data_IF_454217372961
#
_entry.id   IF_454217372961
#
_cell.length_a   1.000
_cell.length_b   1.000
_cell.length_c   1.000
_cell.angle_alpha   90.00
_cell.angle_beta   90.00
_cell.angle_gamma   90.00
#
_symmetry.space_group_name_H-M   'P 1'
#
loop_
_entity.id
_entity.type
_entity.pdbx_description
1 polymer ?
#
# COMPACT_ATOMS: atom_id res chain seq x y z
N UNK A 1 1.36 -33.19 0.64
CA UNK A 1 1.17 -32.05 -0.02
C UNK A 1 -0.10 -31.54 -0.26
N UNK A 2 -0.50 -30.02 0.47
CA UNK A 2 -1.64 -30.25 0.11
C UNK A 2 -1.70 -29.25 -1.15
N UNK A 3 -2.53 -29.60 -1.74
CA UNK A 3 -2.89 -28.56 -2.77
C UNK A 3 -3.15 -26.86 -3.00
N UNK A 4 -2.65 -26.47 -3.64
CA UNK A 4 -2.54 -24.65 -3.54
C UNK A 4 -4.11 -24.10 -3.40
N UNK A 5 -5.38 -25.01 -3.65
CA UNK A 5 -6.95 -25.33 -3.49
C UNK A 5 -7.56 -25.65 -1.85
N UNK A 6 -6.57 -26.01 -1.13
CA UNK A 6 -7.35 -26.11 0.17
C UNK A 6 -7.10 -25.35 0.94
N UNK A 7 -6.72 -24.09 1.28
CA UNK A 7 -6.18 -22.86 2.40
C UNK A 7 -7.22 -21.77 2.10
N UNK A 8 -8.24 -22.32 3.18
CA UNK A 8 -9.69 -21.34 3.56
C UNK A 8 -8.76 -20.10 4.05
N UNK A 9 -9.71 -18.92 3.82
CA UNK A 9 -9.49 -17.42 4.50
C UNK A 9 -9.89 -17.67 6.16
N UNK A 10 -8.37 -17.19 6.62
CA UNK A 10 -8.54 -17.42 8.14
C UNK A 10 -9.28 -15.92 8.73
N UNK A 11 -10.69 -16.17 9.32
CA UNK A 11 -11.21 -14.91 9.51
C UNK A 11 -10.82 -14.40 11.13
N UNK A 12 -9.85 -14.63 11.36
CA UNK A 12 -8.88 -14.01 13.12
C UNK A 12 -7.87 -13.10 12.35
N UNK A 13 -7.64 -12.87 11.12
CA UNK A 13 -6.82 -11.66 10.38
C UNK A 13 -8.26 -10.17 10.78
N UNK A 14 -9.23 -10.47 11.27
CA UNK A 14 -10.47 -9.38 11.02
C UNK A 14 -10.58 -8.91 12.55
N UNK A 15 -9.77 -9.83 13.12
CA UNK A 15 -10.24 -9.89 15.08
C UNK A 15 -9.59 -8.26 15.14
N UNK A 16 -10.15 -6.98 15.86
CA UNK A 16 -9.51 -5.70 16.51
C UNK A 16 -8.93 -6.10 17.38
N UNK A 17 -9.70 -6.96 18.44
CA UNK A 17 -9.01 -7.10 19.45
C UNK A 17 -7.62 -8.10 19.47
N UNK A 18 -6.94 -7.95 18.63
CA UNK A 18 -6.01 -9.06 18.01
C UNK A 18 -4.64 -8.12 18.74
N UNK A 19 -3.43 -8.30 19.21
CA UNK A 19 -2.16 -7.27 19.58
C UNK A 19 -1.59 -7.36 18.45
N UNK A 20 -1.71 -7.37 17.63
CA UNK A 20 -1.69 -6.85 16.16
C UNK A 20 -2.38 -6.80 15.05
N UNK A 21 -2.97 -5.65 14.51
CA UNK A 21 -4.14 -5.46 13.53
C UNK A 21 -3.39 -5.09 12.32
N UNK A 22 -3.93 -5.62 11.21
CA UNK A 22 -3.36 -5.81 9.78
C UNK A 22 -4.18 -4.77 9.32
N UNK A 23 -3.95 -3.70 8.29
CA UNK A 23 -4.83 -2.82 7.54
C UNK A 23 -4.70 -3.24 5.98
N UNK A 24 -5.15 -3.67 5.32
CA UNK A 24 -4.38 -3.41 3.89
C UNK A 24 -4.97 -2.41 3.36
N UNK A 25 -3.26 -1.96 2.38
CA UNK A 25 -3.85 -0.51 1.71
C UNK A 25 -4.08 -0.90 0.46
N UNK A 26 -4.37 0.28 -0.44
CA UNK A 26 -3.75 0.62 -1.81
C UNK A 26 -3.64 1.77 -1.88
N UNK A 27 -2.38 1.81 -2.25
CA UNK A 27 -1.41 3.23 -1.40
C UNK A 27 -1.58 4.82 -1.96
N UNK A 28 -2.54 4.56 -2.42
CA UNK A 28 -3.02 6.05 -3.50
C UNK A 28 -4.61 5.75 -3.05
N UNK A 29 -5.43 5.87 -1.90
CA UNK A 29 -6.34 5.49 -1.74
C UNK A 29 -8.01 6.52 -0.69
N UNK A 30 -8.13 7.78 -1.51
CA UNK A 30 -9.12 8.62 -0.59
C UNK A 30 -10.15 7.62 0.19
N UNK A 31 -10.98 6.47 0.10
CA UNK A 31 -11.68 5.62 0.92
C UNK A 31 -11.12 5.03 2.07
N UNK A 32 -9.71 4.72 1.38
CA UNK A 32 -9.00 3.68 2.16
C UNK A 32 -8.21 4.37 3.25
N UNK A 33 -7.61 5.68 2.87
CA UNK A 33 -6.83 6.98 4.10
C UNK A 33 -8.14 7.35 4.88
N UNK A 34 -9.10 7.42 4.62
CA UNK A 34 -10.20 7.74 5.73
C UNK A 34 -10.47 7.25 6.52
N UNK A 35 -10.82 5.78 6.18
CA UNK A 35 -11.04 4.44 6.80
C UNK A 35 -10.20 3.80 8.14
N UNK A 36 -9.02 4.16 7.59
CA UNK A 36 -7.63 3.50 8.24
C UNK A 36 -7.58 5.02 9.06
N UNK A 37 -7.70 6.06 9.08
CA UNK A 37 -7.96 7.47 10.33
C UNK A 37 -9.05 6.69 11.09
N UNK A 38 -9.92 6.34 10.58
CA UNK A 38 -10.87 6.44 11.76
C UNK A 38 -10.43 5.18 12.44
N UNK A 39 -9.99 3.93 11.70
CA UNK A 39 -9.71 3.04 12.46
C UNK A 39 -8.56 2.52 13.64
N UNK A 40 -7.65 4.02 13.40
CA UNK A 40 -6.56 3.98 14.00
C UNK A 40 -7.29 5.23 15.28
N UNK A 41 -7.71 5.67 15.06
CA UNK A 41 -8.68 6.86 16.41
C UNK A 41 -9.33 6.11 16.93
N UNK A 42 -10.31 5.33 16.80
CA UNK A 42 -10.65 4.25 17.85
C UNK A 42 -10.33 3.02 17.85
N UNK A 43 -8.85 2.20 17.59
CA UNK A 43 -7.97 1.50 17.79
C UNK A 43 -7.09 1.51 19.10
N UNK A 44 -6.68 3.23 18.70
CA UNK A 44 -5.55 3.82 19.72
C UNK A 44 -4.63 2.99 19.81
N UNK A 45 -3.59 2.16 18.93
CA UNK A 45 -2.78 1.48 18.93
C UNK A 45 -1.10 2.23 19.38
N UNK A 46 -0.46 1.45 20.36
CA UNK A 46 0.51 1.78 20.87
C UNK A 46 1.48 2.03 20.15
N UNK A 47 2.13 1.42 18.87
CA UNK A 47 2.43 1.84 17.54
C UNK A 47 2.53 1.55 16.48
N UNK A 48 2.44 2.20 14.93
CA UNK A 48 2.47 1.45 13.66
C UNK A 48 3.70 1.11 12.96
N UNK A 49 3.24 0.39 12.13
CA UNK A 49 4.32 0.10 11.67
C UNK A 49 3.85 -0.16 9.46
N UNK A 50 4.75 0.39 9.09
CA UNK A 50 4.20 0.79 8.05
C UNK A 50 4.86 0.62 6.51
N UNK A 51 4.50 -0.38 5.62
CA UNK A 51 5.24 -1.03 4.27
C UNK A 51 6.01 0.43 3.86
N UNK A 52 6.96 0.45 3.60
CA UNK A 52 7.75 1.71 3.17
C UNK A 52 9.77 1.35 3.51
N UNK A 53 10.28 2.30 2.87
CA UNK A 53 11.65 1.90 3.33
C UNK A 53 12.84 1.76 4.54
N UNK A 54 12.90 1.34 5.40
CA UNK A 54 13.64 0.57 6.60
C UNK A 54 14.83 1.53 6.87
N UNK A 55 15.41 1.67 5.62
CA UNK A 55 16.34 2.55 5.67
C UNK A 55 16.19 3.78 5.55
N UNK A 56 15.23 4.44 5.81
CA UNK A 56 14.46 6.03 5.53
C UNK A 56 14.34 6.07 7.33
N UNK A 57 14.20 5.23 8.42
CA UNK A 57 13.75 5.27 9.56
C UNK A 57 14.56 6.28 10.35
N UNK A 58 15.79 6.52 10.32
CA UNK A 58 16.92 7.23 10.89
C UNK A 58 16.34 8.73 10.53
N UNK A 59 15.84 9.29 9.55
CA UNK A 59 15.25 10.11 8.57
C UNK A 59 13.86 10.58 8.89
N UNK A 60 13.01 9.38 9.52
CA UNK A 60 11.74 9.49 9.55
C UNK A 60 10.85 10.93 10.09
N UNK A 61 11.90 11.62 10.75
CA UNK A 61 11.42 13.29 11.18
C UNK A 61 11.35 14.09 9.89
N UNK A 62 11.75 13.67 8.96
CA UNK A 62 12.04 14.91 7.89
C UNK A 62 10.59 14.81 6.92
N UNK A 63 10.04 14.15 7.16
CA UNK A 63 8.69 13.69 6.66
C UNK A 63 7.99 14.78 7.57
N UNK A 64 7.87 15.44 8.85
CA UNK A 64 7.53 16.72 9.20
C UNK A 64 7.53 17.79 8.98
N UNK A 65 8.66 18.07 8.00
CA UNK A 65 9.67 19.11 8.28
C UNK A 65 8.50 20.19 6.82
N UNK A 66 8.14 21.36 7.41
CA UNK A 66 7.74 22.27 5.99
C UNK A 66 7.93 21.86 4.55
N UNK A 67 6.91 21.71 3.81
CA UNK A 67 7.08 21.18 2.64
C UNK A 67 5.44 21.03 2.16
N UNK A 68 4.79 20.92 0.77
CA UNK A 68 4.19 20.71 0.10
C UNK A 68 3.82 19.38 -0.61
N UNK A 69 2.70 18.39 -0.68
CA UNK A 69 2.40 17.51 -1.11
C UNK A 69 2.18 17.25 -2.54
N UNK A 70 2.38 16.64 -3.52
CA UNK A 70 3.09 15.49 -3.51
C UNK A 70 4.69 15.58 -3.13
N UNK A 71 5.46 14.42 -1.99
CA UNK A 71 6.94 14.44 -1.90
C UNK A 71 6.98 12.75 -2.10
N UNK A 72 8.17 12.65 -2.85
CA UNK A 72 8.49 10.82 -2.28
C UNK A 72 9.84 10.63 -1.60
N UNK A 73 9.99 9.72 -1.21
CA UNK A 73 11.42 8.99 -0.55
C UNK A 73 11.74 8.53 -1.79
N UNK A 74 12.85 8.83 -2.14
CA UNK A 74 13.92 8.47 -3.01
C UNK A 74 15.42 7.35 -2.87
N UNK A 75 15.15 5.93 -3.34
CA UNK A 75 16.02 5.72 -2.92
C UNK A 75 16.77 5.07 -4.14
N UNK A 76 17.77 4.96 -4.10
CA UNK A 76 18.52 4.67 -5.07
C UNK A 76 20.40 3.83 -5.01
N UNK A 77 20.86 3.40 -5.87
CA UNK A 77 21.92 2.42 -5.94
C UNK A 77 23.08 2.62 -7.60
N UNK A 78 24.01 2.51 -7.10
CA UNK A 78 25.04 2.24 -8.07
C UNK A 78 25.56 1.05 -8.32
N UNK A 79 25.39 -0.12 -9.28
CA UNK A 79 25.43 -1.27 -9.40
C UNK A 79 27.47 -1.40 -9.64
N UNK A 80 27.46 -2.91 -9.39
CA UNK A 80 29.30 -2.89 -9.42
C UNK A 80 29.46 -2.96 -11.18
N UNK A 81 28.42 -2.65 -11.62
CA UNK A 81 28.65 -2.79 -13.59
C UNK A 81 28.66 -1.47 -14.05
N UNK A 82 28.35 -0.36 -13.09
CA UNK A 82 28.41 0.79 -12.87
C UNK A 82 26.76 1.30 -13.42
N UNK A 83 25.94 0.39 -13.34
CA UNK A 83 24.58 0.71 -13.72
C UNK A 83 23.88 1.38 -12.05
N UNK A 84 23.18 2.70 -13.09
CA UNK A 84 22.90 3.65 -11.96
C UNK A 84 20.98 3.00 -11.74
N UNK A 85 20.50 2.96 -10.85
CA UNK A 85 18.65 2.25 -10.51
C UNK A 85 18.62 3.07 -9.22
N UNK A 86 16.86 3.77 -9.02
CA UNK A 86 16.80 4.18 -8.29
C UNK A 86 15.09 3.55 -8.05
N UNK A 87 14.63 3.60 -6.86
CA UNK A 87 13.23 3.68 -6.74
C UNK A 87 12.38 4.89 -5.83
N UNK A 88 11.27 4.52 -5.94
CA UNK A 88 10.34 6.23 -5.60
C UNK A 88 9.22 5.45 -4.51
N UNK A 89 9.09 6.00 -3.33
CA UNK A 89 7.73 5.81 -2.36
C UNK A 89 7.10 6.97 -2.16
N UNK A 90 5.96 7.41 -3.38
CA UNK A 90 5.19 8.63 -3.40
C UNK A 90 4.40 8.07 -2.18
N UNK A 91 3.64 9.88 -1.67
CA UNK A 91 3.32 9.98 -0.63
C UNK A 91 2.57 11.61 -0.93
N UNK A 92 0.97 11.17 -1.36
CA UNK A 92 -0.09 12.59 -1.09
C UNK A 92 -0.98 12.90 -0.42
N UNK A 93 -1.79 13.58 -0.51
CA UNK A 93 -2.61 13.74 0.90
C UNK A 93 -3.48 12.81 1.00
N UNK A 94 -4.46 11.94 -0.01
CA UNK A 94 -4.81 10.61 0.27
C UNK A 94 -4.31 9.25 0.51
N UNK A 95 -2.67 9.43 0.57
CA UNK A 95 -1.95 8.40 0.86
C UNK A 95 -2.49 8.10 2.29
N UNK A 96 -2.80 6.10 2.33
CA UNK A 96 -2.53 5.90 3.92
C UNK A 96 -1.49 6.01 4.89
N UNK A 97 -0.02 5.58 4.42
CA UNK A 97 0.94 5.14 4.88
C UNK A 97 0.49 6.82 5.19
N UNK A 98 0.75 8.15 4.75
CA UNK A 98 1.05 9.33 5.10
C UNK A 98 -0.58 9.90 5.75
N UNK A 99 -1.28 9.55 6.01
CA UNK A 99 -2.51 9.71 6.54
C UNK A 99 -1.85 8.82 7.65
N UNK A 100 -1.60 7.32 7.75
CA UNK A 100 -1.60 7.07 9.28
C UNK A 100 0.14 7.76 9.95
N UNK A 101 1.04 8.26 9.52
CA UNK A 101 1.86 9.05 10.13
C UNK A 101 1.68 10.15 10.70
N UNK A 102 0.38 10.64 9.64
CA UNK A 102 -0.06 12.04 10.71
C UNK A 102 -1.14 11.85 11.93
N UNK A 103 -1.23 10.22 11.92
CA UNK A 103 -2.30 10.40 12.93
C UNK A 103 -1.56 9.47 14.22
N UNK A 104 -0.01 9.11 14.09
CA UNK A 104 1.09 8.62 14.86
C UNK A 104 1.57 10.21 15.48
N UNK A 105 1.82 10.89 14.68
CA UNK A 105 2.11 12.31 15.03
C UNK A 105 1.27 12.69 16.36
N UNK A 106 0.06 12.82 15.88
CA UNK A 106 -1.24 13.31 16.44
C UNK A 106 -1.43 12.50 17.70
N UNK A 107 -1.27 11.29 18.20
CA UNK A 107 -1.48 10.22 19.11
C UNK A 107 -0.15 10.38 19.81
N UNK A 108 0.92 10.84 19.57
CA UNK A 108 1.99 10.71 19.90
C UNK A 108 2.98 9.25 20.36
N UNK A 109 2.87 8.46 19.38
CA UNK A 109 2.82 7.59 19.12
C UNK A 109 3.87 7.03 18.32
N UNK A 110 4.98 5.60 18.59
CA UNK A 110 6.16 5.44 17.38
C UNK A 110 5.50 4.91 15.93
N UNK A 111 6.11 5.63 15.07
CA UNK A 111 5.68 4.94 13.42
C UNK A 111 6.88 4.61 13.33
N UNK A 112 7.21 3.76 12.46
CA UNK A 112 8.20 3.21 11.46
C UNK A 112 7.76 2.65 10.44
N UNK A 113 8.97 2.68 9.54
CA UNK A 113 8.96 2.01 8.11
C UNK A 113 9.28 0.29 8.42
N UNK A 114 8.80 -0.88 7.67
CA UNK A 114 9.20 -2.40 8.01
C UNK A 114 9.60 -2.81 6.34
N UNK A 115 9.38 -2.46 5.51
CA UNK A 115 9.64 -2.82 4.25
C UNK A 115 11.61 -2.76 3.89
N UNK A 116 12.05 -4.01 3.80
CA UNK A 116 13.32 -4.25 2.86
C UNK A 116 13.88 -2.97 2.43
N UNK A 117 14.90 -2.65 2.76
CA UNK A 117 16.15 -1.57 1.77
C UNK A 117 15.72 -2.21 0.32
N UNK A 118 15.45 -1.04 -0.74
CA UNK A 118 14.95 -1.24 -1.65
C UNK A 118 16.29 -1.59 -2.84
N UNK A 119 17.78 -0.64 -2.11
CA UNK A 119 19.07 -0.87 -2.49
C UNK A 119 19.74 -2.31 -2.08
N UNK A 120 19.09 -2.92 -1.38
CA UNK A 120 19.22 -4.89 -0.71
C UNK A 120 18.79 -5.78 -2.47
N UNK A 121 17.73 -4.74 -3.00
CA UNK A 121 16.68 -6.18 -3.64
C UNK A 121 16.97 -5.35 -5.29
N UNK A 122 17.91 -4.58 -5.31
CA UNK A 122 17.83 -3.43 -6.71
C UNK A 122 18.88 -4.29 -7.93
N UNK A 123 19.17 -5.38 -7.42
CA UNK A 123 20.11 -6.36 -8.35
C UNK A 123 18.87 -7.14 -8.88
N UNK A 124 17.82 -7.36 -8.59
CA UNK A 124 16.67 -8.20 -9.06
C UNK A 124 15.58 -7.59 -9.49
N UNK A 125 14.93 -6.38 -8.77
CA UNK A 125 14.16 -5.65 -9.04
C UNK A 125 14.03 -5.12 -10.30
N UNK A 126 13.25 -5.18 -10.76
CA UNK A 126 12.43 -4.64 -12.18
C UNK A 126 12.19 -3.48 -12.39
N UNK A 127 11.66 -3.48 -11.06
CA UNK A 127 10.63 -2.21 -10.98
C UNK A 127 10.77 -0.65 -10.33
N UNK A 128 11.39 0.07 -10.78
CA UNK A 128 11.61 1.46 -10.41
C UNK A 128 10.38 1.84 -8.77
N UNK A 129 9.80 1.42 -9.46
CA UNK A 129 8.11 2.16 -8.13
C UNK A 129 7.72 1.27 -7.77
N UNK A 130 7.63 1.55 -5.71
CA UNK A 130 7.23 0.07 -5.39
C UNK A 130 5.86 0.15 -5.50
N UNK A 131 5.21 1.07 -5.17
CA UNK A 131 3.44 0.89 -4.77
C UNK A 131 2.43 1.25 -5.94
N UNK A 132 3.26 0.16 -7.04
CA UNK A 132 2.40 -0.03 -8.01
C UNK A 132 1.42 -1.42 -8.16
N UNK A 133 0.14 -1.53 -8.77
CA UNK A 133 -0.74 -2.54 -8.29
C UNK A 133 -0.89 -3.72 -9.40
N UNK A 134 1.00 -3.97 -9.77
CA UNK A 134 1.08 -4.70 -11.17
C UNK A 134 0.84 -6.30 -10.82
N UNK A 135 0.43 -6.40 -9.47
CA UNK A 135 0.52 -7.93 -9.06
C UNK A 135 -1.17 -8.56 -8.95
N UNK A 136 -2.05 -7.12 -8.84
CA UNK A 136 -3.34 -7.35 -9.05
C UNK A 136 -3.83 -7.30 -10.28
N UNK A 137 -3.71 -6.19 -11.48
CA UNK A 137 -3.22 -6.35 -12.63
C UNK A 137 -3.45 -7.75 -13.56
N UNK A 138 -2.28 -8.62 -13.24
CA UNK A 138 -2.31 -9.85 -13.41
C UNK A 138 -3.31 -11.28 -13.02
N UNK A 139 -4.21 -10.55 -12.49
CA UNK A 139 -4.99 -11.94 -11.54
C UNK A 139 -6.12 -11.81 -11.90
N UNK A 140 -6.22 -13.32 -12.65
CA UNK A 140 -7.97 -13.84 -12.73
C UNK A 140 -8.83 -14.03 -12.44
N UNK A 141 -8.79 -13.60 -11.00
CA UNK A 141 -9.45 -13.16 -10.03
C UNK A 141 -10.31 -11.94 -10.36
N UNK A 142 -9.47 -10.84 -10.56
CA UNK A 142 -9.79 -9.33 -10.89
C UNK A 142 -10.34 -9.51 -12.33
N UNK A 143 -9.72 -10.24 -13.09
CA UNK A 143 -10.79 -10.34 -13.89
C UNK A 143 -12.10 -10.72 -14.47
N UNK A 144 -12.52 -12.04 -13.34
CA UNK A 144 -13.55 -12.65 -13.01
C UNK A 144 -14.35 -11.50 -12.56
N UNK A 145 -13.64 -10.29 -11.68
CA UNK A 145 -14.45 -9.74 -11.09
C UNK A 145 -15.64 -8.44 -11.91
N UNK A 146 -14.32 -7.95 -12.89
CA UNK A 146 -14.34 -7.12 -13.69
C UNK A 146 -15.57 -7.40 -14.68
N UNK A 147 -15.80 -9.00 -15.36
CA UNK A 147 -16.93 -9.58 -15.96
C UNK A 147 -18.08 -9.39 -15.12
N UNK A 148 -18.04 -9.86 -14.26
CA UNK A 148 -19.11 -10.16 -13.09
C UNK A 148 -19.64 -8.87 -12.70
N UNK A 149 -18.80 -7.20 -12.21
CA UNK A 149 -19.05 -6.07 -12.47
C UNK A 149 -19.37 -5.20 -13.45
N UNK A 150 -19.26 -5.45 -14.79
CA UNK A 150 -19.65 -4.68 -15.96
C UNK A 150 -18.20 -3.75 -15.96
N UNK A 151 -17.05 -4.08 -15.59
CA UNK A 151 -16.06 -2.83 -15.51
C UNK A 151 -15.28 -3.16 -16.51
N UNK A 152 -14.63 -2.23 -16.55
CA UNK A 152 -13.20 -2.31 -17.06
C UNK A 152 -11.77 -3.03 -16.49
N UNK A 153 -11.48 -2.51 -15.39
CA UNK A 153 -10.23 -2.73 -14.95
C UNK A 153 -10.27 -3.10 -13.08
N UNK A 154 -9.05 -2.89 -12.81
CA UNK A 154 -9.16 -2.92 -11.41
C UNK A 154 -9.19 -1.72 -10.76
N UNK A 155 -9.00 -0.33 -11.11
CA UNK A 155 -9.21 1.01 -10.51
C UNK A 155 -11.01 0.94 -10.56
N UNK A 156 -11.81 0.27 -11.58
CA UNK A 156 -13.06 0.38 -11.76
C UNK A 156 -13.35 -0.27 -10.38
N UNK A 157 -13.08 -1.31 -10.53
CA UNK A 157 -13.34 -2.80 -9.62
C UNK A 157 -13.20 -1.72 -8.16
N UNK A 158 -11.95 -1.61 -8.02
CA UNK A 158 -12.02 -0.52 -7.09
C UNK A 158 -12.01 0.59 -6.21
N UNK A 159 -12.98 1.62 -7.31
CA UNK A 159 -13.87 2.14 -7.26
C UNK A 159 -15.47 2.00 -6.62
N UNK A 160 -15.78 0.71 -7.33
CA UNK A 160 -17.25 0.16 -7.41
C UNK A 160 -17.00 -0.35 -5.56
N UNK A 161 -15.98 -1.04 -5.23
CA UNK A 161 -15.79 -1.36 -4.21
C UNK A 161 -15.96 -1.18 -2.77
N UNK A 162 -14.84 0.10 -3.05
CA UNK A 162 -13.99 0.96 -2.01
C UNK A 162 -14.27 2.41 -1.89
N UNK A 163 -14.17 2.54 -2.93
CA UNK A 163 -14.57 4.61 -3.09
C UNK A 163 -15.52 4.68 -2.81
N UNK A 164 -16.63 4.76 -3.61
CA UNK A 164 -17.91 5.43 -4.06
C UNK A 164 -18.56 4.53 -3.26
N UNK A 165 -18.64 3.64 -2.29
CA UNK A 165 -19.85 2.79 -0.71
C UNK A 165 -19.61 4.40 0.04
N UNK A 166 -20.82 4.87 0.54
CA UNK A 166 -20.57 5.43 1.19
C UNK A 166 -21.11 5.30 2.99
N UNK A 167 -21.14 3.86 2.75
CA UNK A 167 -21.74 2.99 3.99
C UNK A 167 -20.47 2.09 4.42
N UNK A 168 -19.57 2.39 3.24
CA UNK A 168 -18.56 1.58 3.93
C UNK A 168 -17.85 2.01 4.96
N UNK A 169 -17.68 1.20 6.42
CA UNK A 169 -17.01 1.54 7.84
C UNK A 169 -15.67 0.69 7.84
N UNK A 170 -15.19 0.58 8.66
CA UNK A 170 -13.69 0.16 9.00
C UNK A 170 -13.54 -1.89 8.97
N UNK A 171 -14.97 -2.16 9.55
CA UNK A 171 -15.47 -3.34 9.62
C UNK A 171 -15.31 -3.99 8.03
N UNK A 172 -16.02 -3.46 7.79
CA UNK A 172 -16.80 -3.78 6.20
C UNK A 172 -15.47 -3.39 5.19
N UNK A 173 -14.80 -2.52 5.00
CA UNK A 173 -13.80 -2.62 4.50
C UNK A 173 -12.60 -3.60 5.18
N UNK A 174 -12.18 -4.09 6.23
CA UNK A 174 -11.43 -5.02 6.51
C UNK A 174 -11.52 -6.24 5.68
N UNK A 175 -13.13 -6.41 5.52
CA UNK A 175 -13.63 -7.75 5.12
C UNK A 175 -13.29 -7.78 3.80
N UNK A 176 -13.88 -6.46 3.23
CA UNK A 176 -13.51 -7.26 1.74
C UNK A 176 -12.36 -7.17 1.19
N UNK A 177 -11.79 -5.90 1.86
CA UNK A 177 -9.72 -5.74 1.49
C UNK A 177 -9.36 -6.86 1.45
N UNK A 178 -9.35 -7.34 2.79
CA UNK A 178 -8.53 -8.78 3.13
C UNK A 178 -9.01 -9.87 2.46
N UNK A 179 -10.52 -10.30 1.97
CA UNK A 179 -10.91 -11.08 1.23
C UNK A 179 -10.02 -10.71 -0.22
N UNK A 180 -10.22 -9.88 -1.23
CA UNK A 180 -10.00 -9.19 -2.20
C UNK A 180 -9.00 -9.51 -2.28
N UNK A 181 -7.22 -9.01 -1.56
CA UNK A 181 -6.70 -9.44 -1.88
C UNK A 181 -6.33 -10.74 -1.24
N UNK A 182 -6.42 -11.68 -0.75
CA UNK A 182 -6.13 -12.85 -0.13
C UNK A 182 -6.73 -13.63 -1.75
N UNK A 183 -7.69 -13.87 -2.49
CA UNK A 183 -8.18 -14.44 -3.46
C UNK A 183 -7.73 -14.02 -4.84
N UNK A 184 -7.19 -12.75 -4.69
CA UNK A 184 -6.34 -12.38 -6.09
C UNK A 184 -5.13 -12.55 -6.44
N UNK A 185 -4.60 -13.17 -4.35
CA UNK A 185 -3.08 -13.74 -4.63
C UNK A 185 -3.13 -15.24 -4.75
N UNK A 186 -4.25 -15.70 -4.47
CA UNK A 186 -4.46 -17.56 -4.69
C UNK A 186 -4.61 -17.88 -5.61
N UNK A 187 -5.24 -16.63 -6.89
CA UNK A 187 -5.65 -16.65 -8.40
C UNK A 187 -4.12 -17.61 -9.08
N UNK A 188 -3.60 -16.69 -9.11
CA UNK A 188 -2.42 -16.62 -9.99
C UNK A 188 -1.38 -17.28 -9.47
N UNK A 189 -1.09 -17.26 -8.25
CA UNK A 189 -0.04 -18.19 -6.98
C UNK A 189 1.72 -18.01 -7.58
N UNK A 190 1.61 -16.81 -8.15
CA UNK A 190 2.82 -15.87 -8.09
C UNK A 190 3.35 -14.84 -7.24
N UNK A 191 4.05 -15.14 -6.07
CA UNK A 191 4.56 -14.64 -5.29
C UNK A 191 5.57 -14.21 -5.80
N UNK A 192 6.50 -13.01 -6.18
CA UNK A 192 7.74 -12.99 -7.05
C UNK A 192 8.52 -13.64 -5.76
N UNK A 193 10.04 -13.74 -6.50
CA UNK A 193 10.83 -14.42 -5.18
C UNK A 193 11.50 -13.03 -4.12
N UNK A 194 11.30 -12.10 -4.86
CA UNK A 194 11.40 -10.49 -4.32
C UNK A 194 10.61 -10.26 -3.02
N UNK A 195 9.27 -10.62 -3.31
CA UNK A 195 8.23 -10.32 -2.39
C UNK A 195 8.15 -11.52 -1.23
N UNK A 196 8.60 -12.33 -1.82
CA UNK A 196 8.90 -13.46 -0.18
C UNK A 196 10.08 -12.89 0.84
N UNK A 197 10.76 -12.35 0.25
CA UNK A 197 12.44 -11.82 0.57
C UNK A 197 11.59 -10.51 1.84
N UNK A 198 10.40 -9.70 0.84
CA UNK A 198 10.08 -8.54 1.57
C UNK A 198 9.04 -8.91 2.85
N UNK A 199 8.70 -9.69 2.43
CA UNK A 199 7.46 -10.59 3.66
C UNK A 199 8.28 -10.95 4.61
N UNK A 200 9.61 -11.74 4.61
CA UNK A 200 10.24 -12.59 5.67
C UNK A 200 10.77 -11.00 6.50
N UNK A 201 11.45 -10.15 5.42
CA UNK A 201 12.03 -8.88 6.25
C UNK A 201 10.71 -8.25 6.96
N UNK A 202 9.44 -7.78 6.66
CA UNK A 202 8.36 -7.05 7.41
C UNK A 202 7.67 -8.04 8.50
N UNK A 203 7.87 -9.70 7.53
CA UNK A 203 7.11 -10.04 9.24
C UNK A 203 8.13 -10.37 10.45
N UNK A 204 9.46 -10.18 10.37
CA UNK A 204 10.47 -10.11 11.14
C UNK A 204 10.44 -8.82 12.02
N UNK A 205 10.19 -7.98 11.27
CA UNK A 205 9.92 -6.08 11.93
C UNK A 205 8.91 -6.17 12.62
N UNK A 206 7.46 -6.83 12.19
CA UNK A 206 6.52 -6.65 13.00
C UNK A 206 6.55 -7.54 14.33
N UNK A 207 7.09 -9.04 14.65
CA UNK A 207 7.64 -9.35 15.28
C UNK A 207 7.87 -8.87 16.33
N UNK A 208 9.48 -8.08 15.70
CA UNK A 208 10.13 -6.84 16.86
C UNK A 208 9.47 -6.07 17.55
N UNK A 209 8.51 -5.46 16.59
CA UNK A 209 7.26 -4.35 17.22
C UNK A 209 6.66 -4.62 17.97
N UNK A 210 5.60 -5.93 18.28
CA UNK A 210 5.13 -6.46 19.03
C UNK A 210 5.83 -6.65 20.43
N UNK A 211 7.32 -7.18 20.26
CA UNK A 211 7.64 -7.29 21.54
C UNK A 211 8.60 -6.27 22.29
N UNK A 212 8.55 -5.06 21.61
CA UNK A 212 8.75 -4.04 21.49
C UNK A 212 7.86 -3.05 22.84
N UNK A 213 6.84 -3.55 22.31
CA UNK A 213 5.73 -2.49 22.43
C UNK A 213 4.16 -3.41 23.82
N UNK A 214 3.91 -3.02 24.36
CA UNK A 214 2.78 -3.23 25.47
C UNK A 214 1.59 -2.75 25.05
N UNK A 215 0.95 -3.46 23.90
CA UNK A 215 -0.33 -2.93 23.58
C UNK A 215 -0.33 -3.45 22.17
N UNK A 216 -2.23 -2.86 21.44
CA UNK A 216 -1.99 -3.23 20.34
C UNK A 216 -1.19 -2.69 19.09
N UNK A 217 -0.57 -3.08 18.33
CA UNK A 217 0.02 -2.49 17.09
C UNK A 217 -0.66 -2.52 15.74
N UNK A 218 -0.42 -1.72 15.03
CA UNK A 218 -1.26 -1.46 13.84
C UNK A 218 -0.20 -1.95 13.01
N UNK A 219 -0.66 -2.75 12.11
CA UNK A 219 0.27 -2.93 10.41
C UNK A 219 -0.79 -1.96 9.63
N UNK A 220 0.37 -1.38 8.67
CA UNK A 220 -0.26 -0.80 7.31
C UNK A 220 0.28 -1.05 6.28
N UNK A 221 -0.06 -1.96 5.41
CA UNK A 221 0.61 -2.80 4.36
C UNK A 221 -0.06 -3.05 2.88
N UNK A 222 0.48 -2.50 2.00
CA UNK A 222 -0.01 -3.07 0.54
C UNK A 222 -0.91 -4.21 0.88
N UNK A 223 -2.54 -4.53 0.34
CA UNK A 223 -3.07 -5.72 0.59
C UNK A 223 -2.73 -6.95 0.23
N UNK A 224 -1.61 -6.94 -0.89
CA UNK A 224 -1.15 -8.16 -1.28
C UNK A 224 0.02 -8.74 -0.48
N UNK A 225 0.33 -8.03 0.64
CA UNK A 225 1.32 -8.54 1.63
C UNK A 225 0.61 -9.06 2.81
N UNK A 226 -0.51 -8.39 3.06
CA UNK A 226 -1.37 -8.36 4.34
C UNK A 226 -1.30 -9.78 4.80
N UNK A 227 -1.57 -10.54 4.19
CA UNK A 227 -2.15 -11.91 4.45
C UNK A 227 -1.30 -12.53 4.72
N UNK A 228 -0.37 -12.41 4.02
CA UNK A 228 0.85 -13.43 4.30
C UNK A 228 2.10 -13.00 5.33
N UNK A 229 2.11 -11.77 5.72
CA UNK A 229 2.28 -11.36 6.87
C UNK A 229 1.67 -11.70 7.94
N UNK A 230 0.37 -11.88 7.86
CA UNK A 230 -0.51 -11.99 9.01
C UNK A 230 -0.22 -13.41 9.56
N UNK A 231 0.05 -14.60 8.19
CA UNK A 231 0.52 -16.24 8.42
C UNK A 231 1.71 -16.46 9.03
N UNK A 232 2.66 -15.38 8.66
CA UNK A 232 4.01 -15.69 9.53
C UNK A 232 3.89 -15.20 10.53
N UNK A 233 3.37 -13.99 10.50
CA UNK A 233 3.65 -13.74 12.25
C UNK A 233 2.70 -14.11 13.10
N UNK A 234 1.87 -15.11 13.00
CA UNK A 234 0.44 -16.02 13.67
C UNK A 234 0.99 -17.00 13.22
N UNK A 235 1.87 -17.86 12.64
CA UNK A 235 2.26 -19.19 12.14
C UNK A 235 0.93 -19.93 11.71
N UNK A 236 0.12 -19.21 10.65
CA UNK A 236 -1.30 -20.10 10.34
C UNK A 236 -0.79 -20.73 8.89
N UNK A 237 -1.99 -21.00 8.38
CA UNK A 237 -1.31 -21.86 7.45
C UNK A 237 -1.69 -20.99 5.90
N UNK A 238 -0.70 -21.13 4.83
CA UNK A 238 -0.88 -20.05 3.58
C UNK A 238 0.48 -20.91 2.60
N UNK A 239 -0.45 -20.44 1.21
CA UNK A 239 0.61 -21.31 0.44
C UNK A 239 1.90 -20.82 0.11
N UNK A 240 3.03 -21.63 0.46
CA UNK A 240 3.96 -20.85 0.70
C UNK A 240 4.73 -21.51 -0.57
N UNK A 241 4.88 -20.34 -2.06
CA UNK A 241 5.96 -20.74 -3.04
C UNK A 241 7.32 -20.57 -2.33
N UNK A 242 8.20 -21.73 -3.46
CA UNK A 242 9.25 -21.99 -2.71
C UNK A 242 10.24 -20.58 -2.31
N UNK A 243 11.13 -21.46 -1.50
CA UNK A 243 12.14 -21.02 -0.56
C UNK A 243 13.12 -19.89 -1.30
N UNK A 244 12.84 -18.73 -0.51
CA UNK A 244 13.74 -17.09 -0.55
C UNK A 244 14.99 -17.10 -1.26
N UNK A 245 15.79 -17.05 -2.20
CA UNK A 245 17.22 -17.13 -2.35
C UNK A 245 17.88 -16.71 -1.60
N UNK A 246 19.01 -17.09 -1.33
CA UNK A 246 20.15 -16.41 0.04
C UNK A 246 19.89 -15.33 -0.45
N UNK A 247 19.66 -14.02 0.39
CA UNK A 247 20.20 -12.92 0.15
C UNK A 247 21.85 -12.46 0.14
N UNK A 248 22.61 -12.29 -0.79
CA UNK A 248 23.71 -11.68 -1.17
C UNK A 248 23.63 -10.47 -0.68
N UNK A 249 24.04 -9.99 0.97
CA UNK A 249 23.91 -8.85 0.89
C UNK A 249 25.43 -7.80 0.17
N UNK A 250 25.45 -7.86 -1.10
CA UNK A 250 26.60 -7.08 -1.27
C UNK A 250 25.95 -5.41 -1.28
N UNK A 251 26.65 -5.04 -0.17
CA UNK A 251 26.42 -3.18 -0.05
C UNK A 251 27.05 -3.27 -1.46
N UNK A 252 26.12 -2.85 -1.97
CA UNK A 252 26.56 -1.64 -3.37
C UNK A 252 27.11 -0.47 -2.60
N UNK A 253 28.63 -0.30 -2.93
CA UNK A 253 29.34 0.88 -2.31
C UNK A 253 29.02 2.34 -2.19
N UNK A 254 27.67 2.41 -3.21
CA UNK A 254 27.18 3.55 -3.58
C UNK A 254 25.94 4.11 -3.60
N UNK A 255 25.04 3.57 -2.34
CA UNK A 255 23.71 3.80 -1.97
C UNK A 255 23.83 5.00 -1.71
N UNK A 256 22.34 5.57 -1.60
CA UNK A 256 21.55 6.72 -0.98
C UNK A 256 20.28 6.50 -0.70
N UNK A 257 19.41 7.54 0.29
CA UNK A 257 17.99 7.61 0.02
C UNK A 257 17.96 9.03 0.50
N UNK A 258 17.17 9.45 -0.02
CA UNK A 258 16.59 11.02 0.50
C UNK A 258 15.27 11.71 0.13
N UNK A 259 14.78 12.34 0.66
CA UNK A 259 13.37 12.82 0.30
C UNK A 259 13.52 13.90 -0.66
N UNK A 260 12.96 13.58 -2.08
CA UNK A 260 12.61 14.44 -2.69
C UNK A 260 10.99 14.94 -3.39
N UNK A 261 11.00 16.08 -3.86
CA UNK A 261 9.99 16.48 -4.67
C UNK A 261 9.12 15.71 -5.49
N UNK A 262 7.75 15.65 -5.39
CA UNK A 262 7.23 14.98 -6.21
C UNK A 262 6.10 15.50 -6.78
N UNK A 263 5.07 14.75 -7.66
CA UNK A 263 3.98 15.28 -8.69
C UNK A 263 2.98 15.09 -8.56
N UNK A 264 1.84 15.73 -9.11
CA UNK A 264 0.63 14.63 -9.45
C UNK A 264 0.47 13.65 -11.12
N UNK A 265 1.28 14.77 -11.93
CA UNK A 265 1.67 14.36 -13.08
C UNK A 265 2.88 12.72 -13.53
N UNK A 266 3.64 13.14 -12.06
CA UNK A 266 4.52 11.70 -11.94
C UNK A 266 3.56 10.42 -10.85
N UNK A 267 2.54 10.89 -10.52
CA UNK A 267 1.89 9.75 -9.59
C UNK A 267 0.83 9.66 -10.93
N UNK A 268 0.27 9.71 -11.85
CA UNK A 268 -0.49 9.64 -12.98
C UNK A 268 -0.01 8.19 -13.67
N UNK A 269 -0.97 6.98 -13.84
CA UNK A 269 -0.24 5.93 -14.73
C UNK A 269 -0.32 6.35 -15.65
N UNK A 270 -1.63 7.48 -16.62
CA UNK A 270 -1.59 7.62 -18.14
C UNK A 270 -0.75 7.85 -18.77
N UNK A 271 0.26 8.81 -18.43
CA UNK A 271 1.26 9.43 -18.41
C UNK A 271 2.79 8.61 -18.54
N UNK A 272 2.83 7.37 -18.36
CA UNK A 272 3.39 6.13 -18.55
C UNK A 272 4.64 5.79 -16.78
N UNK A 273 3.51 6.39 -16.20
CA UNK A 273 4.24 5.89 -14.69
C UNK A 273 3.54 4.44 -13.74
N UNK A 274 4.17 3.45 -13.79
CA UNK A 274 3.20 2.24 -13.72
C UNK A 274 2.86 1.81 -12.11
N UNK A 275 2.82 2.99 -11.28
CA UNK A 275 2.56 2.70 -9.54
C UNK A 275 1.44 3.89 -9.48
N UNK A 276 0.56 4.17 -10.62
CA UNK A 276 -0.01 5.41 -10.46
C UNK A 276 -1.44 4.84 -10.14
N UNK A 277 -2.53 5.26 -8.67
CA UNK A 277 -4.03 5.59 -9.51
C UNK A 277 -4.24 6.76 -10.84
N UNK A 278 -5.37 5.98 -11.47
CA UNK A 278 -5.30 7.25 -12.36
C UNK A 278 -5.76 8.61 -12.14
N UNK A 279 -6.09 9.54 -12.78
CA UNK A 279 -6.42 10.57 -12.57
C UNK A 279 -5.94 11.22 -11.20
N UNK A 280 -5.18 11.30 -10.24
CA UNK A 280 -4.77 11.62 -9.38
C UNK A 280 -5.58 13.10 -9.01
N UNK A 281 -5.82 13.85 -9.81
CA UNK A 281 -6.41 15.19 -9.79
C UNK A 281 -7.81 15.11 -8.86
N UNK A 282 -8.22 14.39 -9.91
CA UNK A 282 -10.04 13.86 -9.55
C UNK A 282 -9.86 12.94 -8.02
N UNK A 283 -9.08 12.38 -7.63
CA UNK A 283 -9.14 11.78 -6.32
C UNK A 283 -8.35 12.65 -4.69
N UNK A 284 -7.98 13.99 -4.98
CA UNK A 284 -7.52 14.90 -4.55
C UNK A 284 -9.13 15.76 -4.16
N UNK A 285 -9.44 16.65 -5.17
CA UNK A 285 -10.77 16.92 -5.06
C UNK A 285 -11.88 15.84 -4.27
N UNK A 286 -11.87 14.95 -5.01
CA UNK A 286 -13.04 13.88 -3.96
C UNK A 286 -12.37 13.82 -2.34
N UNK A 287 -11.33 13.77 -2.11
CA UNK A 287 -10.92 13.92 -0.68
C UNK A 287 -10.66 15.57 -0.45
N UNK A 288 -10.56 16.10 -0.70
CA UNK A 288 -11.13 17.63 -0.19
C UNK A 288 -12.28 18.03 -0.22
N UNK A 289 -13.13 17.69 -0.75
CA UNK A 289 -14.49 17.52 -0.75
C UNK A 289 -15.34 16.95 0.60
N UNK A 290 -14.73 15.35 0.75
CA UNK A 290 -14.74 14.60 1.87
C UNK A 290 -14.71 15.28 3.28
N UNK A 291 -13.02 16.06 3.02
CA UNK A 291 -12.64 16.65 4.44
C UNK A 291 -13.61 18.09 5.13
N UNK A 292 -14.46 18.34 3.82
CA UNK A 292 -15.37 19.99 4.01
C UNK A 292 -16.96 19.07 4.42
N UNK A 293 -16.91 17.63 4.53
CA UNK A 293 -18.27 16.67 4.94
C UNK A 293 -19.27 16.75 3.64
N UNK A 294 -18.63 17.23 2.09
CA UNK A 294 -19.67 16.71 1.53
C UNK A 294 -19.46 15.61 0.88
N UNK A 295 -20.69 14.98 0.35
CA UNK A 295 -20.64 13.23 -0.05
C UNK A 295 -21.09 13.44 -1.60
N UNK A 296 -20.75 12.06 -1.96
CA UNK A 296 -21.09 12.08 -3.52
C UNK A 296 -21.04 12.82 -4.61
N UNK A 297 -19.80 13.40 -4.08
CA UNK A 297 -19.26 14.99 -5.00
C UNK A 297 -18.40 14.52 -6.52
N UNK A 298 -17.89 13.19 -6.04
CA UNK A 298 -17.58 12.37 -7.56
C UNK A 298 -18.09 12.73 -8.53
N UNK A 299 -19.45 12.45 -8.51
CA UNK A 299 -20.56 12.94 -9.85
C UNK A 299 -20.55 14.62 -10.15
N UNK A 300 -20.66 15.34 -9.14
CA UNK A 300 -20.20 16.68 -9.35
C UNK A 300 -18.83 17.80 -10.09
N UNK A 301 -18.24 16.79 -9.82
CA UNK A 301 -16.09 16.79 -10.57
C UNK A 301 -16.58 16.12 -11.77
N UNK A 302 -16.97 14.95 -11.83
CA UNK A 302 -16.89 14.49 -13.19
C UNK A 302 -18.16 15.68 -14.63
N UNK A 303 -18.95 15.96 -13.51
CA UNK A 303 -20.03 16.85 -14.59
C UNK A 303 -19.28 18.38 -14.69
N UNK A 304 -18.46 18.83 -13.47
CA UNK A 304 -17.61 19.85 -14.04
C UNK A 304 -16.49 19.75 -14.74
N UNK A 305 -15.83 18.93 -14.80
CA UNK A 305 -15.12 18.38 -15.78
C UNK A 305 -15.21 18.31 -17.32
N UNK A 306 -16.31 17.39 -17.26
CA UNK A 306 -17.20 17.09 -18.68
C UNK A 306 -17.70 18.37 -19.54
N UNK A 307 -18.44 19.36 -18.25
CA UNK A 307 -18.75 21.15 -18.91
C UNK A 307 -17.33 21.95 -19.32
N UNK A 308 -16.11 21.51 -18.72
CA UNK A 308 -14.68 22.64 -18.62
C UNK A 308 -14.07 22.26 -19.77
N UNK A 309 -14.78 20.91 -20.11
CA UNK A 309 -14.15 20.13 -21.63
C UNK A 309 -14.19 21.05 -22.84
N UNK A 310 -13.00 20.94 -23.82
CA UNK A 310 -13.68 22.38 -24.66
C UNK A 310 -14.20 22.06 -25.59
N UNK A 311 -15.40 22.21 -26.51
CA UNK A 311 -16.97 21.94 -27.09
C UNK A 311 -16.19 21.50 -28.39
N UNK A 312 -14.56 21.81 -28.99
CA UNK A 312 -14.50 21.19 -29.66
C UNK A 312 -13.80 19.57 -29.93
N UNK A 313 -13.94 18.63 -28.87
CA UNK A 313 -13.46 17.60 -28.74
C UNK A 313 -14.58 16.43 -29.27
N UNK A 314 -15.70 16.86 -29.33
CA UNK A 314 -16.77 16.32 -29.60
C UNK A 314 -17.76 16.14 -30.90
#
# INVERSE_FOLDING_TARGET
>A
MQTQHDIEFDAEILNLNSPVVFFPVRHHSPACSRILKQLAAELCPVAIVIEGPSDFNSQISELFLPHELPIAIYSYTCLSDGTRRGAFYPFCVYSPEWQVLQVAKSLDIPAQFIDLPWAEIASFAQNSHRYADTEFQRSGYVETLCENLEVEGLNDVWDLLFEIDPHLNPQEYLKRCHQFCFHARLSDGCSSAIDLLREDFMASQIIKARSTHSGQILVVTGGFHSYALYAKVFDRPFPISPTSPPISTSQSPNTGIALTPFSYDRLDSLIGYDAGMSSPGFYHQVWDDRLLGETDTYRKVLTKVVKDLPREWV
#
